data_IF_012401824811
#
_entry.id   IF_012401824811
#
_cell.length_a   1.000
_cell.length_b   1.000
_cell.length_c   1.000
_cell.angle_alpha   90.00
_cell.angle_beta   90.00
_cell.angle_gamma   90.00
#
_symmetry.space_group_name_H-M   'P 1'
#
loop_
_entity.id
_entity.type
_entity.pdbx_description
1 polymer ?
#
# COMPACT_ATOMS: atom_id res chain seq x y z
N UNK A 1 -16.94 -14.76 -2.91
CA UNK A 1 -15.78 -14.20 -3.28
C UNK A 1 -14.81 -15.27 -3.91
N UNK A 2 -14.35 -16.16 -2.78
CA UNK A 2 -13.41 -16.68 -3.01
C UNK A 2 -12.97 -17.41 -3.99
N UNK A 3 -14.21 -18.53 -4.60
CA UNK A 3 -14.16 -18.93 -6.12
C UNK A 3 -13.47 -18.23 -7.56
N UNK A 4 -13.91 -16.81 -7.11
CA UNK A 4 -13.96 -15.99 -8.11
C UNK A 4 -12.78 -15.20 -8.18
N UNK A 5 -11.95 -15.03 -7.11
CA UNK A 5 -10.55 -14.68 -6.87
C UNK A 5 -9.95 -15.83 -7.79
N UNK A 6 -10.08 -16.89 -7.08
CA UNK A 6 -8.94 -17.74 -8.04
C UNK A 6 -8.93 -18.03 -9.65
N UNK A 7 -10.32 -17.71 -10.03
CA UNK A 7 -10.43 -18.01 -10.93
C UNK A 7 -9.90 -16.65 -12.23
N UNK A 8 -10.23 -15.31 -11.59
CA UNK A 8 -10.14 -13.99 -12.18
C UNK A 8 -8.70 -13.53 -12.17
N UNK A 9 -8.25 -13.37 -10.61
CA UNK A 9 -7.31 -12.93 -10.15
C UNK A 9 -5.97 -13.89 -9.60
N UNK A 10 -5.29 -14.95 -10.42
CA UNK A 10 -4.78 -16.30 -10.53
C UNK A 10 -3.50 -15.87 -9.11
N UNK A 11 -2.85 -14.59 -9.19
CA UNK A 11 -1.60 -14.14 -8.95
C UNK A 11 -1.83 -13.71 -7.17
N UNK A 12 -3.60 -13.62 -7.01
CA UNK A 12 -3.82 -13.06 -5.59
C UNK A 12 -4.43 -13.56 -4.74
N UNK A 13 -3.68 -14.22 -3.39
CA UNK A 13 -3.65 -14.87 -1.98
C UNK A 13 -5.27 -14.00 -1.69
N UNK A 14 -6.67 -14.51 -1.45
CA UNK A 14 -7.30 -14.35 -0.78
C UNK A 14 -7.10 -14.51 0.67
N UNK A 15 -7.51 -13.39 1.76
CA UNK A 15 -7.12 -13.12 3.07
C UNK A 15 -8.52 -12.88 3.88
N UNK A 16 -8.95 -13.55 4.80
CA UNK A 16 -9.93 -13.51 6.01
C UNK A 16 -9.24 -12.32 6.64
N UNK A 17 -10.28 -11.17 6.90
CA UNK A 17 -10.46 -9.83 7.23
C UNK A 17 -10.43 -10.42 9.13
N UNK A 18 -9.30 -9.87 9.61
CA UNK A 18 -9.42 -9.94 11.16
C UNK A 18 -10.60 -9.05 12.23
N UNK A 19 -11.20 -8.44 11.52
CA UNK A 19 -11.94 -7.50 11.81
C UNK A 19 -13.33 -8.36 12.12
N UNK A 20 -13.43 -8.94 10.93
CA UNK A 20 -14.98 -9.81 10.95
C UNK A 20 -14.49 -11.04 12.01
N UNK A 21 -13.09 -11.42 11.80
CA UNK A 21 -12.93 -12.69 12.37
C UNK A 21 -13.01 -12.41 14.39
N UNK A 22 -12.78 -11.18 14.27
CA UNK A 22 -13.14 -10.54 15.58
C UNK A 22 -14.36 -10.31 16.06
N UNK A 23 -15.63 -10.08 15.16
CA UNK A 23 -17.05 -9.74 15.23
C UNK A 23 -17.30 -10.81 15.61
N UNK A 24 -17.12 -11.95 14.99
CA UNK A 24 -17.62 -13.41 14.47
C UNK A 24 -16.92 -13.99 16.29
N UNK A 25 -15.76 -14.49 16.48
CA UNK A 25 -15.26 -14.20 17.78
C UNK A 25 -16.46 -14.03 18.99
N UNK A 26 -17.06 -12.52 19.04
CA UNK A 26 -17.99 -12.08 19.70
C UNK A 26 -18.98 -12.65 20.02
N UNK A 27 -19.72 -13.40 19.04
CA UNK A 27 -21.15 -14.20 18.70
C UNK A 27 -21.01 -15.60 19.07
N UNK A 28 -19.49 -16.20 18.73
CA UNK A 28 -19.47 -17.65 18.99
C UNK A 28 -18.81 -17.58 19.85
N UNK A 29 -17.81 -17.38 20.33
CA UNK A 29 -17.11 -17.84 22.26
C UNK A 29 -17.04 -16.12 23.13
N UNK A 30 -18.25 -15.52 23.03
CA UNK A 30 -18.52 -14.04 23.42
C UNK A 30 -17.75 -14.12 24.79
N UNK A 31 -18.25 -15.37 25.52
CA UNK A 31 -18.01 -15.80 27.06
C UNK A 31 -16.65 -15.42 27.26
N UNK A 32 -15.64 -15.92 26.66
CA UNK A 32 -14.11 -16.43 26.22
C UNK A 32 -13.45 -15.12 25.86
N UNK A 33 -14.09 -14.22 24.90
CA UNK A 33 -13.83 -13.42 23.92
C UNK A 33 -14.00 -12.06 24.92
N UNK A 34 -15.18 -11.97 25.98
CA UNK A 34 -14.70 -10.81 27.35
C UNK A 34 -13.56 -11.08 28.33
N UNK A 35 -12.78 -12.04 27.86
CA UNK A 35 -11.96 -12.53 29.22
C UNK A 35 -10.72 -11.84 28.46
N UNK A 36 -9.92 -10.89 28.99
CA UNK A 36 -8.71 -10.26 28.32
C UNK A 36 -7.86 -10.91 28.23
N UNK A 37 -7.69 -11.98 29.36
CA UNK A 37 -6.65 -12.80 28.70
C UNK A 37 -6.34 -13.80 27.71
N UNK A 38 -7.96 -14.40 27.38
CA UNK A 38 -8.27 -14.86 26.39
C UNK A 38 -7.92 -13.98 24.82
N UNK A 39 -8.80 -12.74 24.98
CA UNK A 39 -8.45 -12.15 23.73
C UNK A 39 -6.69 -11.64 23.80
N UNK A 40 -6.46 -11.25 24.69
CA UNK A 40 -4.72 -11.08 23.95
C UNK A 40 -3.80 -12.42 23.59
N UNK A 41 -4.16 -13.65 23.98
CA UNK A 41 -3.59 -14.68 23.64
C UNK A 41 -4.19 -14.80 22.00
N UNK A 42 -5.20 -14.92 21.62
CA UNK A 42 -5.93 -14.78 20.71
C UNK A 42 -5.62 -13.75 19.84
N UNK A 43 -5.52 -12.70 20.07
CA UNK A 43 -4.90 -11.64 19.35
C UNK A 43 -3.30 -11.37 18.85
N UNK A 44 -2.55 -12.19 19.87
CA UNK A 44 -1.04 -12.71 19.61
C UNK A 44 -1.22 -13.61 18.11
N UNK A 45 -2.00 -14.50 18.49
CA UNK A 45 -1.94 -15.30 16.72
C UNK A 45 -2.71 -14.74 15.26
N UNK A 46 -3.11 -13.25 15.90
CA UNK A 46 -3.06 -12.47 14.62
C UNK A 46 -1.99 -11.22 14.21
N UNK A 47 -1.56 -11.25 14.63
CA UNK A 47 -0.45 -10.14 14.65
C UNK A 47 0.72 -10.34 15.18
N UNK A 48 1.64 -11.26 15.86
CA UNK A 48 2.65 -11.29 17.06
C UNK A 48 3.18 -12.76 16.09
N UNK A 49 2.39 -13.54 15.88
CA UNK A 49 3.36 -14.80 15.22
C UNK A 49 3.90 -14.55 13.57
N UNK A 50 4.95 -14.85 13.63
CA UNK A 50 5.68 -14.34 12.38
C UNK A 50 6.38 -16.10 12.16
N UNK A 51 6.54 -16.97 12.71
CA UNK A 51 6.66 -18.35 12.26
C UNK A 51 5.15 -19.36 12.30
N UNK A 52 5.55 -20.32 11.80
CA UNK A 52 4.89 -21.64 11.38
C UNK A 52 4.73 -21.91 13.10
N UNK A 53 5.16 -22.57 13.45
CA UNK A 53 5.89 -22.59 15.04
C UNK A 53 5.18 -22.02 16.08
N UNK A 54 5.73 -20.86 16.21
CA UNK A 54 5.06 -19.56 16.85
C UNK A 54 3.44 -19.83 17.07
N UNK A 55 3.29 -19.91 15.68
CA UNK A 55 1.84 -20.07 15.72
C UNK A 55 0.83 -20.91 16.42
N UNK A 56 1.49 -22.52 15.92
CA UNK A 56 1.35 -23.37 16.49
C UNK A 56 1.22 -23.58 18.14
N UNK A 57 2.13 -23.44 18.35
CA UNK A 57 2.62 -22.96 20.01
C UNK A 57 1.54 -21.93 20.55
N UNK A 58 1.35 -21.03 20.16
CA UNK A 58 -0.01 -20.02 20.51
C UNK A 58 -0.92 -20.65 20.49
N UNK A 59 -1.51 -20.93 19.60
CA UNK A 59 -2.69 -21.65 19.41
C UNK A 59 -3.11 -22.72 20.38
N UNK A 60 -2.50 -23.64 20.28
CA UNK A 60 -1.78 -25.07 21.16
C UNK A 60 -2.40 -24.71 22.60
N UNK A 61 -1.53 -23.37 23.00
CA UNK A 61 -1.74 -22.84 24.56
C UNK A 61 -2.81 -22.38 24.69
N UNK A 62 -3.61 -21.37 23.58
CA UNK A 62 -4.91 -21.03 23.64
C UNK A 62 -6.43 -21.83 24.04
N UNK A 63 -5.75 -23.01 23.50
CA UNK A 63 -7.06 -23.95 23.17
C UNK A 63 -7.15 -25.12 24.36
N UNK A 64 -5.80 -25.11 24.79
CA UNK A 64 -6.00 -26.26 26.12
C UNK A 64 -5.98 -25.15 27.24
N UNK A 65 -5.40 -24.01 26.88
CA UNK A 65 -5.48 -23.18 28.66
C UNK A 65 -7.67 -22.85 28.89
N UNK A 66 -8.04 -22.79 27.92
CA UNK A 66 -9.51 -22.37 28.25
C UNK A 66 -10.41 -23.80 27.41
N UNK A 67 -9.76 -24.40 27.71
CA UNK A 67 -10.55 -25.75 26.94
C UNK A 67 -11.82 -26.12 25.83
N UNK A 68 -10.83 -25.77 24.52
CA UNK A 68 -11.67 -25.72 23.67
C UNK A 68 -11.56 -26.18 22.77
N UNK A 69 -10.86 -27.55 22.72
CA UNK A 69 -10.22 -28.54 21.90
C UNK A 69 -11.84 -28.70 20.96
N UNK A 70 -12.82 -28.95 21.66
CA UNK A 70 -14.28 -29.90 20.94
C UNK A 70 -15.17 -28.24 19.79
N UNK A 71 -14.93 -27.05 20.21
CA UNK A 71 -15.20 -25.90 19.54
C UNK A 71 -15.25 -25.86 18.35
N UNK A 72 -16.26 -26.13 17.24
CA UNK A 72 -16.36 -26.18 16.00
C UNK A 72 -16.05 -25.08 15.62
N UNK A 73 -16.26 -23.98 16.15
CA UNK A 73 -15.87 -22.69 15.03
C UNK A 73 -14.89 -22.65 15.34
N UNK A 74 -13.64 -22.70 16.15
CA UNK A 74 -12.35 -22.38 16.41
C UNK A 74 -11.45 -23.64 15.62
N UNK A 75 -12.27 -25.08 15.77
CA UNK A 75 -11.54 -26.04 14.30
C UNK A 75 -11.80 -25.52 13.06
N UNK A 76 -12.34 -24.79 12.84
CA UNK A 76 -13.12 -24.04 11.41
C UNK A 76 -12.11 -23.15 10.55
N UNK A 77 -12.00 -21.90 12.12
CA UNK A 77 -10.79 -21.15 11.78
C UNK A 77 -9.55 -21.75 11.53
N UNK A 78 -9.12 -22.38 12.64
CA UNK A 78 -7.96 -23.35 12.26
C UNK A 78 -7.46 -23.65 10.86
N UNK A 79 -8.85 -24.08 10.64
CA UNK A 79 -8.45 -24.87 9.17
C UNK A 79 -8.06 -24.18 7.94
N UNK A 80 -8.64 -22.99 8.38
CA UNK A 80 -8.30 -21.51 7.19
C UNK A 80 -7.47 -20.24 7.57
N UNK A 81 -6.25 -21.25 8.87
CA UNK A 81 -4.93 -20.49 9.10
C UNK A 81 -4.09 -19.71 8.08
N UNK A 82 -3.89 -20.09 6.97
CA UNK A 82 -3.16 -20.01 5.83
C UNK A 82 -4.25 -18.72 5.22
N UNK A 83 -5.34 -17.94 5.92
CA UNK A 83 -5.81 -17.00 5.29
C UNK A 83 -6.21 -16.05 5.78
N UNK A 84 -5.64 -16.38 7.19
CA UNK A 84 -5.48 -14.92 8.35
C UNK A 84 -4.49 -14.95 9.33
N UNK A 85 -3.69 -15.51 9.60
CA UNK A 85 -2.79 -15.81 10.16
C UNK A 85 -1.60 -15.31 9.55
N UNK A 86 -0.86 -14.22 10.13
CA UNK A 86 0.83 -13.58 9.08
C UNK A 86 1.52 -14.87 9.07
N UNK A 87 2.07 -15.59 9.72
CA UNK A 87 3.01 -16.54 9.83
C UNK A 87 2.53 -17.26 8.29
N UNK A 88 1.98 -17.07 7.99
CA UNK A 88 1.47 -17.99 6.68
C UNK A 88 1.57 -17.25 5.30
N UNK A 89 1.68 -16.46 5.59
CA UNK A 89 1.51 -15.14 4.30
C UNK A 89 2.76 -13.91 4.36
N UNK A 90 3.87 -13.48 5.06
CA UNK A 90 4.65 -13.36 5.45
C UNK A 90 5.63 -13.09 3.68
N UNK A 91 5.44 -14.04 3.44
CA UNK A 91 5.95 -14.03 2.06
C UNK A 91 5.27 -13.25 0.69
N UNK A 92 4.17 -12.56 0.76
CA UNK A 92 2.66 -12.22 0.17
C UNK A 92 3.39 -10.61 0.34
N UNK A 93 3.49 -9.65 -0.51
CA UNK A 93 3.56 -8.39 -0.76
C UNK A 93 2.06 -7.92 -0.33
N UNK A 94 1.71 -7.51 1.16
CA UNK A 94 0.82 -6.82 1.68
C UNK A 94 0.61 -4.95 1.59
N UNK A 95 1.90 -4.72 1.82
CA UNK A 95 2.08 -3.09 1.69
C UNK A 95 1.98 -2.32 3.44
N UNK A 96 2.43 -4.07 4.07
CA UNK A 96 1.68 -4.05 5.45
C UNK A 96 0.48 -3.22 5.96
N UNK A 97 -0.37 -3.95 5.09
CA UNK A 97 -1.53 -3.36 4.94
C UNK A 97 -2.84 -4.49 5.56
N UNK A 98 -2.49 -4.06 6.88
CA UNK A 98 -3.44 -5.26 7.64
C UNK A 98 -4.62 -5.34 7.68
N UNK A 99 -5.39 -6.19 7.53
CA UNK A 99 -6.84 -5.83 7.27
C UNK A 99 -8.02 -5.61 8.24
N UNK A 100 -7.05 -5.54 9.02
CA UNK A 100 -8.14 -4.36 10.19
C UNK A 100 -8.04 -2.76 9.84
N UNK A 101 -7.10 -2.87 9.60
CA UNK A 101 -6.37 -1.45 9.36
C UNK A 101 -7.43 -0.80 7.84
N UNK A 102 -7.86 -1.45 7.04
CA UNK A 102 -8.52 -0.86 5.16
C UNK A 102 -10.21 -0.87 5.66
N UNK A 103 -10.49 -2.40 6.96
CA UNK A 103 -12.01 -1.75 7.61
C UNK A 103 -12.35 -0.81 8.05
N UNK A 104 -11.21 -0.78 9.04
CA UNK A 104 -11.40 0.22 9.74
C UNK A 104 -11.07 1.87 9.06
N UNK A 105 -10.55 1.76 8.43
CA UNK A 105 -10.49 2.80 7.76
C UNK A 105 -11.50 3.28 6.59
N UNK A 106 -11.75 2.25 5.88
CA UNK A 106 -13.21 2.70 4.70
C UNK A 106 -14.86 2.34 6.00
N UNK A 107 -15.01 1.61 6.95
CA UNK A 107 -15.60 1.62 7.77
C UNK A 107 -15.60 3.43 9.04
N UNK A 108 -15.07 3.64 8.72
CA UNK A 108 -14.81 4.86 9.85
C UNK A 108 -14.88 5.72 8.55
N UNK A 109 -14.43 5.76 7.16
CA UNK A 109 -14.78 6.73 6.18
C UNK A 109 -16.58 6.78 6.06
N UNK A 110 -16.77 5.60 6.13
CA UNK A 110 -18.29 5.49 5.58
C UNK A 110 -19.20 5.86 7.37
N UNK A 111 -18.64 5.54 8.42
CA UNK A 111 -19.40 5.72 9.34
C UNK A 111 -19.35 7.11 9.90
N UNK A 112 -18.22 7.33 9.03
CA UNK A 112 -18.36 9.64 9.98
C UNK A 112 -19.19 10.18 8.46
N UNK A 113 -19.56 9.50 7.50
CA UNK A 113 -20.26 10.12 6.31
C UNK A 113 -22.02 9.62 6.65
N UNK A 114 -21.89 8.30 7.20
CA UNK A 114 -23.44 7.73 6.96
C UNK A 114 -24.27 8.31 8.19
N UNK A 115 -25.48 8.97 8.28
CA UNK A 115 -26.31 9.02 9.31
C UNK A 115 -27.81 7.86 9.15
N UNK A 116 -27.75 7.02 10.27
CA UNK A 116 -29.23 6.47 10.05
C UNK A 116 -30.64 6.68 9.04
N UNK A 117 -30.50 8.26 8.95
CA UNK A 117 -31.67 8.90 8.35
C UNK A 117 -31.24 9.74 6.78
N UNK A 118 -29.77 9.13 6.48
CA UNK A 118 -29.52 9.50 4.65
C UNK A 118 -30.10 9.00 4.11
N UNK A 119 -30.27 9.22 2.94
CA UNK A 119 -30.73 9.13 1.47
C UNK A 119 -29.82 9.20 0.55
N UNK A 120 -29.55 8.21 -0.58
CA UNK A 120 -28.62 7.46 -1.14
C UNK A 120 -28.21 8.21 -1.54
N UNK A 121 -28.89 9.92 -1.92
CA UNK A 121 -28.55 10.75 -2.77
C UNK A 121 -27.11 11.73 -1.75
N UNK A 122 -27.88 11.84 -0.89
CA UNK A 122 -26.95 12.54 0.41
C UNK A 122 -25.59 11.51 0.40
N UNK A 123 -25.65 10.53 0.52
CA UNK A 123 -24.66 9.21 0.65
C UNK A 123 -23.52 10.11 -0.51
N UNK A 124 -23.72 9.87 -1.68
CA UNK A 124 -23.02 9.83 -2.74
C UNK A 124 -22.29 11.82 -2.67
N UNK A 125 -23.19 12.71 -2.19
CA UNK A 125 -22.61 13.70 -2.42
C UNK A 125 -21.62 13.94 -1.11
N UNK A 126 -21.83 13.41 -0.35
CA UNK A 126 -20.56 13.25 1.25
C UNK A 126 -20.05 12.54 0.30
N UNK A 127 -20.05 11.11 -0.16
CA UNK A 127 -18.49 10.77 -0.67
C UNK A 127 -18.10 11.24 -1.25
N UNK A 128 -18.40 12.12 -2.77
CA UNK A 128 -17.31 12.47 -3.65
C UNK A 128 -16.84 13.88 -2.74
N UNK A 129 -17.50 14.70 -1.66
CA UNK A 129 -16.77 15.79 -0.90
C UNK A 129 -15.66 14.96 -0.01
N UNK A 130 -15.60 14.10 0.54
CA UNK A 130 -14.61 13.08 1.06
C UNK A 130 -13.81 12.78 -0.10
N UNK A 131 -13.71 12.30 -1.50
CA UNK A 131 -12.97 12.08 -2.01
C UNK A 131 -12.45 13.20 -2.94
N UNK A 132 -12.81 14.29 -2.52
CA UNK A 132 -12.16 15.50 -3.30
C UNK A 132 -10.77 15.94 -1.85
N UNK A 133 -10.97 15.86 -0.79
CA UNK A 133 -10.23 15.70 0.43
C UNK A 133 -9.34 14.86 0.35
N UNK A 134 -9.25 13.82 0.31
CA UNK A 134 -8.84 12.77 0.15
C UNK A 134 -7.81 12.97 -1.27
N UNK A 135 -7.81 13.58 -2.32
CA UNK A 135 -7.35 13.93 -3.57
C UNK A 135 -6.64 15.05 -3.62
N UNK A 136 -6.97 16.06 -2.66
CA UNK A 136 -6.19 17.57 -2.69
C UNK A 136 -5.48 17.02 -1.56
N UNK A 137 -5.51 16.20 -0.25
CA UNK A 137 -4.29 15.51 0.47
C UNK A 137 -3.10 15.32 -0.17
N UNK A 138 -3.41 14.29 -1.29
CA UNK A 138 -2.54 13.56 -1.88
C UNK A 138 -1.61 14.22 -2.99
N UNK A 139 -2.14 15.50 -3.55
CA UNK A 139 -1.49 16.50 -4.69
C UNK A 139 -0.65 16.89 -3.68
N UNK A 140 -1.30 17.46 -2.04
CA UNK A 140 0.03 18.14 -1.46
C UNK A 140 1.12 17.26 -1.06
N UNK A 141 0.90 15.78 -1.03
CA UNK A 141 1.93 15.32 -0.12
C UNK A 141 2.71 14.99 -1.60
N UNK A 142 2.48 14.75 -2.88
CA UNK A 142 2.90 14.89 -4.20
C UNK A 142 4.20 16.08 -4.34
N UNK A 143 3.38 17.20 -3.85
CA UNK A 143 4.00 18.13 -4.06
C UNK A 143 5.13 18.01 -3.38
N UNK A 144 4.86 18.05 -1.94
CA UNK A 144 5.75 18.01 -0.69
C UNK A 144 7.38 17.16 -1.07
N UNK A 145 6.72 15.77 -1.79
CA UNK A 145 7.76 15.12 -1.81
C UNK A 145 8.71 15.50 -3.67
N UNK A 146 7.79 16.26 -3.97
CA UNK A 146 8.74 16.70 -5.17
C UNK A 146 9.85 18.00 -4.48
N UNK A 147 9.01 19.08 -3.69
CA UNK A 147 9.52 19.84 -3.59
C UNK A 147 10.50 19.96 -2.45
N UNK A 148 10.39 18.82 -1.36
CA UNK A 148 10.59 18.98 -0.12
C UNK A 148 11.62 18.17 0.07
N UNK A 149 12.38 17.87 1.30
CA UNK A 149 13.33 16.89 1.25
C UNK A 149 13.05 16.82 3.21
N UNK A 150 13.03 15.21 3.55
CA UNK A 150 12.65 15.31 4.54
C UNK A 150 13.94 15.40 5.97
N UNK A 151 13.85 15.73 6.83
CA UNK A 151 14.80 16.20 7.87
C UNK A 151 15.81 15.01 8.40
N UNK A 152 16.97 14.82 8.43
CA UNK A 152 18.18 14.27 8.43
C UNK A 152 18.21 14.14 10.12
N UNK A 153 18.06 12.83 10.41
CA UNK A 153 18.67 12.44 11.74
C UNK A 153 20.21 12.15 12.00
N UNK A 154 20.93 12.43 11.06
CA UNK A 154 22.39 12.04 10.80
C UNK A 154 22.63 12.19 9.25
N UNK A 155 24.06 13.32 9.75
CA UNK A 155 24.74 13.17 8.19
C UNK A 155 25.55 11.96 7.79
N UNK A 156 24.77 11.09 7.17
CA UNK A 156 25.29 9.53 6.69
C UNK A 156 24.96 9.03 5.19
N UNK A 157 25.53 8.95 4.69
CA UNK A 157 25.21 8.45 3.20
C UNK A 157 23.98 7.67 2.78
N UNK A 158 23.28 6.76 3.80
CA UNK A 158 22.67 5.90 3.98
C UNK A 158 20.94 7.06 3.72
N UNK A 159 21.29 7.80 4.85
CA UNK A 159 19.94 8.96 5.29
C UNK A 159 19.87 9.57 4.02
N UNK A 160 20.80 10.05 3.33
CA UNK A 160 21.05 10.97 2.11
C UNK A 160 20.30 10.35 0.90
N UNK A 161 20.75 8.69 1.09
CA UNK A 161 19.93 7.82 -0.71
C UNK A 161 18.93 7.91 0.00
N UNK A 162 18.37 7.34 1.19
CA UNK A 162 16.67 7.25 1.48
C UNK A 162 15.87 8.38 1.14
N UNK A 163 16.63 9.33 1.67
CA UNK A 163 15.64 10.57 1.63
C UNK A 163 15.59 11.29 0.03
N UNK A 164 17.10 10.84 -1.37
CA UNK A 164 16.72 11.07 -2.23
C UNK A 164 15.71 10.58 -3.19
N UNK A 165 15.48 8.69 -2.63
CA UNK A 165 14.76 7.93 -3.28
C UNK A 165 13.38 7.74 -2.86
N UNK A 166 12.90 7.72 -1.58
CA UNK A 166 11.80 7.90 -1.21
C UNK A 166 10.66 8.97 -0.95
N UNK A 167 9.32 8.69 -1.20
CA UNK A 167 8.35 9.74 -0.34
C UNK A 167 8.80 10.03 0.88
N UNK A 168 8.48 10.68 1.83
CA UNK A 168 8.58 11.24 2.60
C UNK A 168 7.84 10.73 3.32
N UNK A 169 6.88 9.95 3.49
CA UNK A 169 6.32 9.13 4.31
C UNK A 169 7.07 7.80 4.41
N UNK A 170 7.46 7.14 3.41
CA UNK A 170 7.90 6.01 3.40
C UNK A 170 9.85 6.51 3.95
N UNK A 171 10.05 7.32 3.81
CA UNK A 171 11.29 8.05 4.43
C UNK A 171 11.31 7.37 6.18
N UNK A 172 10.21 8.14 6.05
CA UNK A 172 9.74 8.24 7.49
C UNK A 172 10.12 6.52 8.09
N UNK A 173 9.45 5.63 7.90
CA UNK A 173 9.41 4.59 7.83
C UNK A 173 10.77 3.74 7.85
N UNK A 174 11.13 4.01 6.97
CA UNK A 174 13.29 3.72 6.89
C UNK A 174 13.47 3.91 7.88
N UNK A 175 13.49 5.44 8.44
CA UNK A 175 14.06 6.58 9.61
C UNK A 175 13.91 5.50 10.66
N UNK A 176 12.59 5.32 10.99
CA UNK A 176 12.25 4.25 12.33
C UNK A 176 12.56 3.21 11.98
N UNK A 177 13.32 2.20 10.88
CA UNK A 177 13.55 1.08 11.20
C UNK A 177 15.20 1.21 11.38
N UNK A 178 16.16 1.97 10.63
CA UNK A 178 17.11 2.32 10.94
C UNK A 178 17.34 3.03 11.85
N UNK A 179 16.92 3.50 12.89
CA UNK A 179 16.84 3.97 14.12
C UNK A 179 17.03 3.14 14.75
N UNK A 180 15.98 2.00 14.82
CA UNK A 180 15.65 0.71 15.51
C UNK A 180 17.25 -0.25 15.65
N UNK A 181 17.69 0.01 14.87
CA UNK A 181 19.28 -1.00 14.79
C UNK A 181 20.08 -1.67 16.07
N UNK A 182 20.14 -0.02 17.14
CA UNK A 182 20.62 0.43 18.12
C UNK A 182 20.05 -0.75 19.45
N UNK A 183 18.81 -1.32 19.21
CA UNK A 183 18.21 -1.82 20.07
C UNK A 183 18.14 -3.49 19.45
N UNK A 184 19.12 -3.81 18.54
CA UNK A 184 19.19 -4.90 17.94
C UNK A 184 20.29 -5.44 18.50
N UNK A 185 20.70 -6.45 18.80
CA UNK A 185 21.77 -6.87 18.98
C UNK A 185 22.11 -8.69 17.72
N UNK A 186 23.16 -8.15 17.31
CA UNK A 186 23.32 -8.95 16.32
C UNK A 186 24.71 -9.85 16.50
N UNK A 187 24.55 -11.42 16.06
CA UNK A 187 25.78 -12.50 16.07
C UNK A 187 26.07 -13.03 15.09
N UNK A 188 27.09 -13.21 14.60
CA UNK A 188 27.68 -14.33 13.45
C UNK A 188 27.34 -15.11 13.78
N UNK A 189 26.89 -16.47 13.24
CA UNK A 189 26.62 -18.53 13.87
C UNK A 189 27.00 -18.93 12.75
N UNK A 190 27.20 -18.43 11.23
CA UNK A 190 27.83 -18.95 10.02
C UNK A 190 28.31 -18.07 9.34
N UNK A 191 29.60 -18.71 8.71
CA UNK A 191 30.44 -18.03 7.43
C UNK A 191 30.85 -19.12 6.85
N UNK A 192 30.84 -18.98 5.25
CA UNK A 192 31.54 -19.52 4.49
C UNK A 192 32.31 -18.54 3.37
N UNK A 193 32.60 -17.66 3.68
CA UNK A 193 33.26 -16.86 2.93
C UNK A 193 32.52 -15.47 2.16
N UNK A 194 31.20 -16.26 1.14
CA UNK A 194 30.16 -15.63 0.52
C UNK A 194 29.08 -15.30 1.21
N UNK A 195 28.38 -16.22 2.06
CA UNK A 195 27.40 -16.46 2.62
C UNK A 195 27.73 -16.25 4.54
N UNK A 196 26.93 -15.54 4.71
CA UNK A 196 26.78 -15.12 6.32
C UNK A 196 25.74 -15.04 6.97
N UNK A 197 25.56 -15.85 8.04
CA UNK A 197 24.43 -15.72 9.13
C UNK A 197 24.25 -15.68 10.16
N UNK A 198 23.76 -14.46 10.49
CA UNK A 198 23.40 -13.70 11.61
C UNK A 198 21.98 -14.51 12.52
N UNK A 199 22.36 -14.08 13.57
CA UNK A 199 21.18 -14.29 14.79
C UNK A 199 20.92 -12.72 15.40
N UNK A 200 20.24 -11.94 15.12
CA UNK A 200 19.47 -10.80 15.92
C UNK A 200 18.48 -11.24 16.87
N UNK A 201 18.68 -10.71 18.10
CA UNK A 201 17.79 -10.72 19.04
C UNK A 201 17.45 -8.99 19.36
N UNK A 202 16.17 -8.69 19.41
CA UNK A 202 15.84 -7.42 19.99
C UNK A 202 16.15 -6.73 21.38
N UNK A 203 16.22 -6.20 21.61
CA UNK A 203 15.82 -5.51 23.37
C UNK A 203 14.76 -6.00 24.00
N UNK A 204 15.15 -6.46 25.28
CA UNK A 204 13.07 -6.84 25.45
C UNK A 204 12.38 -7.74 24.72
N UNK A 205 12.70 -8.24 23.83
CA UNK A 205 12.31 -9.56 23.07
C UNK A 205 12.88 -10.77 22.83
N UNK A 206 12.39 -11.95 23.54
CA UNK A 206 13.25 -13.19 23.48
C UNK A 206 13.30 -13.93 22.09
N UNK A 207 12.46 -12.98 20.85
CA UNK A 207 12.72 -13.65 19.72
C UNK A 207 14.17 -13.89 18.94
N UNK A 208 14.46 -14.63 18.44
CA UNK A 208 15.66 -14.27 17.74
C UNK A 208 14.70 -14.96 15.80
N UNK A 209 15.68 -13.41 15.26
CA UNK A 209 15.92 -13.69 13.53
C UNK A 209 16.47 -13.75 13.15
N UNK A 210 16.52 -14.49 12.10
CA UNK A 210 17.44 -15.16 10.94
C UNK A 210 18.00 -14.30 10.04
N UNK A 211 19.03 -13.96 9.73
CA UNK A 211 19.61 -13.32 8.71
C UNK A 211 20.74 -13.88 7.60
N UNK A 212 19.97 -13.68 6.64
CA UNK A 212 20.92 -14.08 5.73
C UNK A 212 21.92 -13.28 4.74
N UNK A 213 23.36 -13.11 4.72
CA UNK A 213 23.81 -11.96 4.17
C UNK A 213 25.03 -12.74 2.68
N UNK A 214 24.49 -12.29 1.52
CA UNK A 214 25.81 -12.73 0.71
C UNK A 214 26.24 -11.25 -0.03
N UNK A 215 27.41 -11.72 0.37
CA UNK A 215 28.88 -10.60 -0.05
C UNK A 215 28.58 -10.37 -1.31
N UNK A 216 28.94 -12.02 -2.90
CA UNK A 216 28.84 -11.68 -3.65
C UNK A 216 27.93 -10.98 -4.45
N UNK A 217 26.61 -10.95 -3.96
CA UNK A 217 25.46 -10.68 -4.44
C UNK A 217 24.85 -9.30 -3.61
N UNK A 218 25.49 -8.84 -2.71
CA UNK A 218 24.70 -7.77 -1.78
C UNK A 218 23.22 -8.11 -1.31
N UNK A 219 22.96 -9.12 -1.60
CA UNK A 219 21.47 -9.80 -0.89
C UNK A 219 21.74 -9.87 0.48
N UNK A 220 20.85 -9.50 1.14
CA UNK A 220 20.37 -9.84 2.45
C UNK A 220 18.79 -10.28 2.66
N UNK A 221 18.58 -11.35 3.49
CA UNK A 221 17.12 -11.59 3.69
C UNK A 221 17.29 -11.62 4.85
N UNK A 222 16.02 -11.39 5.59
CA UNK A 222 15.34 -11.57 6.74
C UNK A 222 14.04 -12.55 7.77
N UNK A 223 14.60 -13.45 8.15
CA UNK A 223 13.00 -14.53 8.88
C UNK A 223 11.97 -13.34 9.12
N UNK A 224 12.15 -12.30 9.46
CA UNK A 224 10.63 -11.43 9.67
C UNK A 224 10.00 -10.61 8.13
N UNK A 225 10.43 -10.89 7.14
CA UNK A 225 10.29 -10.98 6.06
C UNK A 225 9.37 -9.69 5.79
N UNK A 226 9.75 -8.41 6.34
CA UNK A 226 9.27 -7.28 6.08
C UNK A 226 9.31 -6.57 4.86
N UNK A 227 10.61 -7.01 4.37
CA UNK A 227 10.65 -6.95 2.53
C UNK A 227 9.53 -7.37 1.60
N UNK A 228 9.82 -8.96 2.07
CA UNK A 228 8.65 -9.48 0.96
C UNK A 228 7.42 -8.68 1.39
N UNK A 229 7.01 -8.36 2.99
CA UNK A 229 5.60 -8.04 3.33
C UNK A 229 5.16 -6.63 2.69
N UNK A 230 6.33 -5.48 2.98
CA UNK A 230 6.14 -4.34 3.20
C UNK A 230 7.49 -3.56 1.58
N UNK A 231 8.16 -4.21 0.96
CA UNK A 231 9.04 -3.80 0.35
C UNK A 231 9.75 -2.67 0.95
N UNK A 232 10.32 -2.77 2.59
CA UNK A 232 11.47 -2.26 2.87
C UNK A 232 12.14 -2.79 3.53
N UNK A 233 13.73 -2.51 3.85
CA UNK A 233 14.55 -3.43 4.97
C UNK A 233 13.99 -3.61 6.44
N UNK A 234 14.18 -4.18 7.01
CA UNK A 234 14.10 -4.26 8.31
C UNK A 234 15.05 -4.08 8.77
N UNK A 235 15.37 -3.73 10.32
CA UNK A 235 15.89 -3.00 11.14
C UNK A 235 17.24 -4.06 11.53
N UNK A 236 16.86 -4.97 11.12
CA UNK A 236 17.74 -6.54 11.19
C UNK A 236 18.58 -6.15 10.00
N UNK A 237 17.93 -6.21 8.40
CA UNK A 237 18.75 -6.33 7.56
C UNK A 237 19.53 -5.21 7.75
N UNK A 238 18.88 -4.27 7.91
CA UNK A 238 19.77 -2.38 7.91
C UNK A 238 21.14 -2.77 8.83
N UNK A 239 20.83 -3.50 10.33
CA UNK A 239 21.92 -3.63 10.91
C UNK A 239 23.07 -4.43 10.12
N UNK A 240 22.63 -5.33 9.10
CA UNK A 240 23.94 -6.18 8.65
C UNK A 240 24.55 -4.71 7.42
N UNK A 241 23.54 -4.13 6.66
CA UNK A 241 23.98 -3.39 6.22
C UNK A 241 25.33 -2.15 6.94
N UNK A 242 25.31 -1.46 7.94
CA UNK A 242 25.72 -1.02 9.14
C UNK A 242 27.12 -1.79 8.99
N UNK A 243 26.92 -2.86 9.81
CA UNK A 243 28.06 -3.80 9.56
C UNK A 243 29.13 -3.94 8.44
N UNK A 244 28.82 -3.89 7.09
CA UNK A 244 28.99 -4.00 6.09
C UNK A 244 29.44 -2.79 5.67
N UNK A 245 28.95 -1.56 6.33
CA UNK A 245 29.53 -0.24 5.92
C UNK A 245 28.83 0.10 4.58
N UNK A 246 27.56 0.02 4.02
CA UNK A 246 27.08 0.18 3.40
C UNK A 246 26.73 1.52 3.60
N UNK A 247 27.05 2.79 2.57
CA UNK A 247 26.61 3.62 2.54
C UNK A 247 25.21 4.12 1.94
N UNK A 248 24.85 3.29 1.19
CA UNK A 248 23.42 3.51 -0.07
C UNK A 248 22.96 2.02 0.49
N UNK A 249 21.35 2.21 0.01
CA UNK A 249 20.44 1.37 -0.02
C UNK A 249 20.85 -0.01 -1.06
N UNK A 250 21.00 -0.57 -1.55
CA UNK A 250 21.78 -1.79 -2.72
C UNK A 250 20.07 -1.20 -3.65
N UNK A 251 20.28 -1.27 -5.17
CA UNK A 251 19.21 -0.36 -5.64
C UNK A 251 18.05 -2.04 -5.55
N UNK A 252 18.67 -3.24 -5.71
CA UNK A 252 17.57 -4.46 -5.11
C UNK A 252 16.00 -4.14 -4.32
N UNK A 253 16.66 -3.31 -3.58
CA UNK A 253 15.97 -2.76 -2.45
C UNK A 253 14.74 -1.62 -2.26
N UNK A 254 15.19 -1.22 -3.27
CA UNK A 254 14.38 -0.09 -3.48
C UNK A 254 13.52 -0.43 -4.38
N UNK A 255 12.15 -0.80 -3.93
CA UNK A 255 10.42 -0.65 -4.34
C UNK A 255 10.23 0.74 -5.29
N UNK A 256 10.48 0.68 -6.53
CA UNK A 256 9.31 1.70 -7.13
C UNK A 256 8.59 2.44 -6.63
N UNK A 257 7.87 1.54 -6.27
CA UNK A 257 5.78 2.31 -5.95
C UNK A 257 6.12 2.94 -4.51
N UNK A 258 7.53 2.90 -3.51
CA UNK A 258 7.61 4.00 -2.28
C UNK A 258 8.44 5.24 -3.00
N UNK A 259 9.05 4.98 -4.15
CA UNK A 259 10.26 5.97 -4.51
C UNK A 259 9.40 7.33 -4.92
N UNK A 260 9.81 8.56 -4.84
CA UNK A 260 9.18 9.79 -5.04
C UNK A 260 9.44 9.89 -6.58
N UNK A 261 9.70 8.86 -7.86
CA UNK A 261 9.60 8.73 -8.81
C UNK A 261 8.16 7.69 -9.03
N UNK A 262 7.14 7.35 -8.02
CA UNK A 262 6.46 6.01 -8.50
C UNK A 262 5.44 6.18 -9.81
N UNK A 263 5.23 7.44 -9.72
CA UNK A 263 4.75 8.01 -10.94
C UNK A 263 5.18 8.06 -12.20
N UNK A 264 6.61 8.04 -12.38
CA UNK A 264 7.81 8.78 -13.52
C UNK A 264 7.26 7.43 -13.85
N UNK A 265 6.45 7.01 -15.24
CA UNK A 265 6.62 5.88 -16.12
C UNK A 265 8.21 5.64 -16.20
N UNK A 266 8.24 4.71 -16.89
CA UNK A 266 9.69 4.07 -17.38
C UNK A 266 10.08 4.64 -18.76
N UNK A 267 10.66 5.53 -19.44
CA UNK A 267 10.92 5.51 -20.53
C UNK A 267 12.01 4.64 -20.94
N UNK A 268 11.30 3.53 -21.42
CA UNK A 268 12.12 2.46 -21.94
C UNK A 268 11.46 2.36 -23.55
N UNK A 269 11.76 3.21 -24.24
CA UNK A 269 11.97 2.51 -25.70
C UNK A 269 12.39 1.24 -25.88
N UNK A 270 11.60 0.16 -26.10
CA UNK A 270 10.99 -0.95 -27.08
C UNK A 270 10.26 -2.03 -26.74
N UNK A 271 9.14 -2.20 -27.18
CA UNK A 271 8.35 -3.48 -28.05
C UNK A 271 8.19 -4.82 -27.22
N UNK A 272 7.03 -5.23 -27.20
CA UNK A 272 6.73 -6.41 -27.55
C UNK A 272 6.31 -7.11 -25.43
N UNK A 273 5.22 -6.83 -24.98
CA UNK A 273 4.10 -7.72 -24.83
C UNK A 273 2.73 -7.18 -25.26
N UNK A 274 2.25 -7.05 -25.92
CA UNK A 274 0.95 -7.50 -26.43
C UNK A 274 0.14 -8.69 -25.61
N UNK A 275 -0.29 -7.89 -24.02
CA UNK A 275 -1.02 -8.33 -23.45
C UNK A 275 -2.81 -7.92 -23.92
N UNK A 276 -3.43 -9.43 -24.66
CA UNK A 276 -4.62 -8.95 -25.28
C UNK A 276 -5.40 -8.93 -24.04
N UNK A 277 -6.00 -7.53 -23.79
CA UNK A 277 -6.99 -6.96 -23.53
C UNK A 277 -7.39 -5.75 -23.93
N UNK A 278 -7.46 -5.84 -25.20
CA UNK A 278 -7.92 -4.55 -25.92
C UNK A 278 -9.47 -4.49 -25.84
N UNK A 279 -10.11 -3.96 -24.46
CA UNK A 279 -11.44 -3.46 -24.43
C UNK A 279 -11.10 -2.08 -24.88
N UNK A 280 -11.66 -2.12 -25.61
CA UNK A 280 -11.55 0.37 -26.51
C UNK A 280 -11.62 0.73 -25.83
N UNK A 281 -10.54 1.47 -25.63
CA UNK A 281 -10.41 3.12 -25.35
C UNK A 281 -10.75 3.55 -26.66
N UNK A 282 -11.40 4.48 -26.42
CA UNK A 282 -11.52 5.16 -27.75
C UNK A 282 -10.26 6.26 -28.09
N UNK A 283 -10.09 6.71 -29.42
CA UNK A 283 -9.09 7.13 -29.52
C UNK A 283 -8.79 8.60 -28.91
N UNK A 284 -10.25 8.90 -28.69
CA UNK A 284 -10.69 10.23 -27.09
C UNK A 284 -9.57 10.18 -25.68
N UNK A 285 -9.67 8.79 -25.46
CA UNK A 285 -9.55 8.51 -24.39
C UNK A 285 -7.70 8.53 -24.22
N UNK A 286 -6.89 8.25 -25.27
CA UNK A 286 -5.70 8.05 -25.66
C UNK A 286 -5.30 9.52 -25.67
N UNK A 287 -6.20 9.92 -26.80
CA UNK A 287 -5.62 11.50 -26.91
C UNK A 287 -5.37 12.54 -25.50
N UNK A 288 -6.66 12.22 -24.40
CA UNK A 288 -7.08 13.35 -23.37
C UNK A 288 -5.57 12.50 -22.16
N UNK A 289 -5.52 11.02 -22.37
CA UNK A 289 -4.42 10.24 -21.40
C UNK A 289 -3.07 11.35 -21.65
N UNK A 290 -2.96 11.51 -23.04
CA UNK A 290 -1.28 12.15 -23.34
C UNK A 290 -1.17 13.83 -23.58
N UNK A 291 -2.53 14.67 -23.51
CA UNK A 291 -2.45 15.89 -23.04
C UNK A 291 -2.67 16.34 -21.59
N UNK A 292 -2.79 14.97 -20.42
CA UNK A 292 -3.33 15.09 -19.30
C UNK A 292 -1.66 15.09 -18.89
N UNK A 293 -1.10 14.19 -19.34
CA UNK A 293 0.60 13.60 -18.85
C UNK A 293 1.46 15.21 -19.39
N UNK A 294 1.42 15.91 -19.75
CA UNK A 294 1.59 16.97 -20.44
C UNK A 294 1.16 18.60 -19.70
N UNK A 295 0.38 18.56 -19.57
CA UNK A 295 -0.37 19.54 -19.12
C UNK A 295 -0.32 19.60 -17.36
N UNK A 296 -0.01 18.48 -16.59
CA UNK A 296 0.72 18.11 -15.56
C UNK A 296 1.65 18.88 -15.07
N UNK A 297 2.75 18.17 -15.90
CA UNK A 297 4.40 19.06 -15.59
C UNK A 297 4.23 21.20 -16.31
N UNK A 298 3.39 20.79 -17.02
CA UNK A 298 3.14 23.09 -17.18
C UNK A 298 2.59 23.62 -15.88
N UNK A 299 1.15 22.77 -15.48
CA UNK A 299 0.56 22.74 -14.47
C UNK A 299 1.67 23.05 -13.12
N UNK A 300 2.16 22.00 -12.98
CA UNK A 300 2.87 21.40 -12.05
C UNK A 300 4.19 23.04 -11.73
N UNK A 301 4.91 23.45 -12.79
CA UNK A 301 5.62 24.75 -12.97
C UNK A 301 5.16 25.65 -12.49
N UNK A 302 3.95 25.96 -13.29
CA UNK A 302 3.12 27.39 -13.02
C UNK A 302 2.56 27.53 -11.73
N UNK A 303 2.06 26.39 -10.97
CA UNK A 303 1.44 26.41 -9.32
C UNK A 303 2.93 26.72 -8.82
N UNK A 304 4.37 27.55 -9.15
CA UNK A 304 4.99 27.59 -8.00
C UNK A 304 4.90 29.35 -7.85
N UNK A 305 4.41 29.87 -8.60
CA UNK A 305 4.21 31.19 -8.15
C UNK A 305 3.05 32.01 -8.90
N UNK A 306 2.42 32.86 -8.50
CA UNK A 306 1.75 33.86 -8.98
C UNK A 306 2.04 34.21 -10.62
N UNK A 307 3.27 34.73 -11.03
CA UNK A 307 3.11 34.91 -12.23
C UNK A 307 3.44 33.80 -12.76
N UNK A 308 3.56 32.36 -12.76
CA UNK A 308 3.47 31.44 -13.65
C UNK A 308 2.45 30.45 -13.53
N UNK A 309 1.32 30.76 -12.68
CA UNK A 309 0.21 30.83 -12.79
C UNK A 309 -1.07 31.60 -13.72
N UNK A 310 -0.26 32.73 -13.45
CA UNK A 310 -0.71 34.08 -14.84
C UNK A 310 -0.72 33.53 -15.96
N UNK A 311 0.26 33.26 -16.40
CA UNK A 311 1.21 32.44 -17.64
C UNK A 311 0.41 31.48 -18.11
N UNK A 312 0.41 30.67 -17.06
CA UNK A 312 -0.58 29.36 -17.76
C UNK A 312 -2.05 29.37 -17.94
N UNK A 313 -2.91 29.74 -17.31
CA UNK A 313 -4.23 30.98 -17.98
C UNK A 313 -4.29 31.07 -18.36
N UNK A 314 -3.31 32.33 -18.64
CA UNK A 314 -3.58 33.02 -20.26
C UNK A 314 -3.17 31.79 -21.36
N UNK A 315 -2.52 31.35 -21.58
CA UNK A 315 -2.48 30.32 -22.51
C UNK A 315 -3.34 28.98 -22.55
N UNK A 316 -3.77 29.07 -21.04
CA UNK A 316 -4.78 28.09 -21.48
C UNK A 316 -6.26 28.77 -22.14
N UNK A 317 -6.17 30.18 -21.96
CA UNK A 317 -7.81 30.52 -22.50
C UNK A 317 -7.23 30.76 -24.08
N UNK A 318 -6.14 31.32 -24.50
CA UNK A 318 -5.53 31.02 -25.78
C UNK A 318 -5.89 29.83 -27.07
N UNK A 319 -5.40 28.65 -25.77
CA UNK A 319 -5.34 27.13 -26.39
C UNK A 319 -7.15 27.19 -27.17
N UNK A 320 -7.82 27.40 -25.92
CA UNK A 320 -9.31 27.39 -25.66
C UNK A 320 -9.87 27.81 -26.93
N UNK A 321 -9.59 29.19 -27.02
CA UNK A 321 -9.95 29.85 -28.39
C UNK A 321 -9.68 29.52 -29.78
N UNK A 322 -8.45 28.91 -29.72
CA UNK A 322 -8.33 27.67 -30.93
C UNK A 322 -8.93 26.60 -31.49
N UNK A 323 -9.00 26.00 -30.14
CA UNK A 323 -9.98 24.98 -30.48
C UNK A 323 -11.29 25.41 -30.52
N UNK A 324 -11.47 26.94 -30.36
CA UNK A 324 -13.00 26.70 -30.74
C UNK A 324 -13.58 27.36 -31.94
N UNK A 325 -12.13 27.75 -32.46
CA UNK A 325 -12.20 28.21 -34.09
C UNK A 325 -11.81 26.93 -35.05
N UNK A 326 -11.37 25.93 -34.43
CA UNK A 326 -11.06 24.48 -35.15
C UNK A 326 -12.47 23.71 -35.39
N UNK A 327 -12.49 23.77 -37.00
CA UNK A 327 -13.79 23.11 -37.73
C UNK A 327 -14.10 21.62 -37.29
N UNK A 328 -12.97 20.95 -37.14
CA UNK A 328 -13.19 19.65 -36.17
C UNK A 328 -14.01 19.21 -34.99
N UNK A 329 -12.63 20.13 -34.52
CA UNK A 329 -13.29 20.27 -33.13
C UNK A 329 -14.73 20.79 -32.50
N UNK A 330 -15.03 21.67 -33.30
CA UNK A 330 -16.58 22.79 -33.42
C UNK A 330 -17.63 21.37 -33.92
N UNK A 331 -16.86 20.52 -34.81
CA UNK A 331 -18.27 19.70 -35.29
C UNK A 331 -17.76 18.24 -34.45
N UNK A 332 -17.59 18.11 -34.00
CA UNK A 332 -17.45 16.79 -32.87
C UNK A 332 -18.03 16.84 -32.06
N UNK A 333 -18.21 18.11 -31.05
CA UNK A 333 -18.74 18.45 -30.03
C UNK A 333 -19.92 19.34 -30.65
N UNK A 334 -20.76 19.66 -31.38
CA UNK A 334 -21.58 19.58 -31.86
C UNK A 334 -22.28 18.50 -32.00
N UNK A 335 -21.57 17.36 -32.49
CA UNK A 335 -22.57 15.97 -32.16
C UNK A 335 -22.21 15.23 -30.95
N UNK A 336 -21.35 15.79 -30.03
CA UNK A 336 -21.86 15.38 -28.80
C UNK A 336 -22.83 15.95 -27.97
N UNK A 337 -23.10 17.29 -27.82
CA UNK A 337 -24.18 18.07 -27.14
C UNK A 337 -25.23 17.86 -28.01
N UNK A 338 -25.51 16.70 -29.23
CA UNK A 338 -26.87 16.86 -29.93
C UNK A 338 -27.04 15.12 -29.07
N UNK A 339 -26.10 14.35 -28.96
CA UNK A 339 -26.14 13.02 -28.39
C UNK A 339 -27.08 13.24 -26.77
N UNK A 340 -26.19 14.19 -26.27
CA UNK A 340 -26.72 14.64 -24.73
C UNK A 340 -28.21 15.33 -24.79
N UNK A 341 -28.70 16.05 -25.84
CA UNK A 341 -30.41 16.17 -26.03
C UNK A 341 -30.71 14.96 -26.48
N UNK A 342 -30.29 14.17 -27.03
CA UNK A 342 -31.37 13.15 -27.29
C UNK A 342 -31.57 12.17 -26.46
N UNK A 343 -30.65 11.90 -25.38
CA UNK A 343 -30.86 11.18 -24.24
C UNK A 343 -31.78 11.66 -23.46
N UNK A 344 -32.02 13.60 -23.03
CA UNK A 344 -32.40 13.66 -22.01
C UNK A 344 -33.81 14.07 -22.97
N UNK A 345 -33.94 14.12 -24.20
CA UNK A 345 -35.62 13.79 -24.68
C UNK A 345 -36.05 12.72 -24.28
N UNK A 346 -35.76 11.89 -24.50
CA UNK A 346 -35.62 10.30 -24.42
C UNK A 346 -35.86 9.81 -23.42
N UNK A 347 -35.16 10.25 -21.97
CA UNK A 347 -35.65 10.29 -20.73
C UNK A 347 -37.16 10.67 -20.53
N UNK A 348 -37.16 11.96 -20.81
CA UNK A 348 -38.43 12.95 -20.95
C UNK A 348 -39.79 12.51 -21.48
N UNK A 349 -40.15 11.72 -22.50
CA UNK A 349 -41.60 10.95 -23.01
C UNK A 349 -41.65 9.74 -21.97
N UNK A 350 -41.10 8.95 -21.48
CA UNK A 350 -41.54 8.05 -21.12
C UNK A 350 -41.95 8.02 -19.31
N UNK A 351 -42.56 8.63 -18.75
CA UNK A 351 -43.66 9.38 -17.75
C UNK A 351 -44.55 9.55 -18.38
#
# INVERSE_FOLDING_TARGET
>A
MANAIVVMLRETRHRLCIWHISKNATQYIGSHYSNHEFKEHFNKCFHDCLTEAEFEATWNDLIRKFNLESNSWLQELYSLREKWCPAFSLDTFTANIRSSNRGESITSTFHQISTKTMDLIGLVQHYEKKTKVVRSAELEEDFRCKNGMPHLRANSGIFKHAASEYTIKMYSFFENELMSIFGVRMIEVGNDGNQYIYEAIEEGHPRVYIIEYNSATSMVSCSCKLFESMGLLCRHALKVLDLKNFTSIPTRYIEKRWTKGAKKRIVESSHLYESSYKMGKSAQSLRLSELMHEGNNVFSIGSLCDSGTRIVKQKLVEAMKLLESDEETTSLQGNLNKVDDQFVRDVLLDN
#
